data_IF_824783763595
#
_entry.id   IF_824783763595
#
_cell.length_a   1.000
_cell.length_b   1.000
_cell.length_c   1.000
_cell.angle_alpha   90.00
_cell.angle_beta   90.00
_cell.angle_gamma   90.00
#
_symmetry.space_group_name_H-M   'P 1'
#
loop_
_entity.id
_entity.type
_entity.pdbx_description
1 polymer ?
#
# COMPACT_ATOMS: atom_id res chain seq x y z
N UNK A 1 -17.94 3.93 12.87
CA UNK A 1 -16.48 3.44 12.39
C UNK A 1 -15.79 4.30 11.87
N UNK A 2 -16.36 4.87 10.84
CA UNK A 2 -15.14 5.69 9.64
C UNK A 2 -14.58 7.07 10.50
N UNK A 3 -15.29 7.39 11.59
CA UNK A 3 -15.11 8.77 11.97
C UNK A 3 -14.29 8.57 13.44
N UNK A 4 -14.10 7.48 13.64
CA UNK A 4 -13.27 6.93 15.04
C UNK A 4 -12.18 6.37 14.73
N UNK A 5 -12.41 5.88 13.51
CA UNK A 5 -10.86 5.61 12.85
C UNK A 5 -10.32 7.16 12.33
N UNK A 6 -10.77 7.60 11.58
CA UNK A 6 -10.43 8.87 11.15
C UNK A 6 -9.44 9.38 12.50
N UNK A 7 -10.03 9.98 13.28
CA UNK A 7 -9.35 10.13 14.94
C UNK A 7 -8.74 9.49 15.57
N UNK A 8 -8.22 8.29 15.07
CA UNK A 8 -7.44 7.34 15.75
C UNK A 8 -6.11 7.30 15.01
N UNK A 9 -6.43 7.80 13.45
CA UNK A 9 -5.27 7.92 12.49
C UNK A 9 -4.72 9.08 12.67
N UNK A 10 -5.65 10.28 12.85
CA UNK A 10 -5.06 11.95 12.48
C UNK A 10 -4.33 11.44 14.06
N UNK A 11 -4.67 11.24 15.09
CA UNK A 11 -4.30 11.11 16.59
C UNK A 11 -2.62 10.55 16.23
N UNK A 12 -2.68 9.34 16.06
CA UNK A 12 -1.35 8.92 15.72
C UNK A 12 -0.51 9.72 14.58
N UNK A 13 -1.12 10.37 13.67
CA UNK A 13 0.09 11.07 12.49
C UNK A 13 0.29 12.60 13.09
N UNK A 14 -0.02 12.66 14.06
CA UNK A 14 -0.23 14.05 15.04
C UNK A 14 1.27 13.84 15.93
N UNK A 15 1.05 12.67 16.05
CA UNK A 15 2.05 12.22 17.06
C UNK A 15 3.44 12.11 16.65
N UNK A 16 3.72 11.74 15.26
CA UNK A 16 4.78 11.26 14.89
C UNK A 16 4.90 12.10 13.39
N UNK A 17 6.06 13.50 13.53
CA UNK A 17 6.47 14.03 12.24
C UNK A 17 7.39 13.44 11.81
N UNK A 18 7.84 12.28 12.29
CA UNK A 18 9.41 11.52 11.44
C UNK A 18 8.79 11.34 10.49
N UNK A 19 9.36 11.45 9.24
CA UNK A 19 9.43 10.88 7.88
C UNK A 19 9.86 9.42 7.88
N UNK A 20 8.43 8.76 7.61
CA UNK A 20 9.12 6.90 7.69
C UNK A 20 9.52 6.71 5.99
N UNK A 21 10.65 6.04 5.96
CA UNK A 21 11.38 5.81 4.53
C UNK A 21 9.99 4.70 3.94
N UNK A 22 10.01 4.86 2.94
CA UNK A 22 8.96 3.72 1.59
C UNK A 22 9.01 2.38 2.22
N UNK A 23 8.28 1.40 2.13
CA UNK A 23 8.11 0.01 2.02
C UNK A 23 9.60 -0.26 1.53
N UNK A 24 10.13 -1.37 2.41
CA UNK A 24 11.32 -1.99 1.98
C UNK A 24 11.25 -2.79 0.44
N UNK A 25 9.61 -3.82 0.77
CA UNK A 25 9.54 -4.48 -0.53
C UNK A 25 9.17 -3.83 -1.84
N UNK A 26 8.61 -2.38 -1.32
CA UNK A 26 8.08 -1.66 -2.63
C UNK A 26 9.08 -0.87 -3.15
N UNK A 27 10.29 -0.36 -2.47
CA UNK A 27 11.64 0.57 -2.95
C UNK A 27 12.30 -0.91 -3.60
N UNK A 28 12.58 -2.17 -3.19
CA UNK A 28 13.17 -3.54 -3.70
C UNK A 28 12.70 -3.91 -4.65
N UNK A 29 11.43 -3.65 -5.28
CA UNK A 29 10.30 -3.73 -6.59
C UNK A 29 11.15 -2.83 -7.59
N UNK A 30 10.88 -1.41 -7.02
CA UNK A 30 11.31 -0.53 -7.72
C UNK A 30 12.96 -0.42 -8.10
N UNK A 31 13.48 -0.78 -7.82
CA UNK A 31 15.40 -0.79 -7.33
C UNK A 31 15.40 -1.86 -8.56
N UNK A 32 14.65 -2.82 -8.51
CA UNK A 32 15.00 -4.10 -9.77
C UNK A 32 14.87 -3.85 -11.30
N UNK A 33 15.60 -3.07 -12.17
CA UNK A 33 15.68 -2.97 -13.46
C UNK A 33 15.12 -3.35 -14.43
N UNK A 34 15.29 -5.00 -14.36
CA UNK A 34 14.61 -5.78 -15.08
C UNK A 34 12.94 -5.72 -15.20
N UNK A 35 12.14 -5.69 -14.08
CA UNK A 35 10.99 -5.30 -14.22
C UNK A 35 10.65 -3.97 -14.98
N UNK A 36 11.54 -3.09 -15.49
CA UNK A 36 11.47 -2.15 -15.83
C UNK A 36 9.67 -1.08 -15.37
N UNK A 37 10.23 -1.19 -14.63
CA UNK A 37 8.70 -0.18 -13.60
C UNK A 37 8.48 1.11 -14.01
N UNK A 38 8.63 1.93 -14.71
CA UNK A 38 8.38 3.27 -14.66
C UNK A 38 7.20 4.11 -15.15
N UNK A 39 6.83 5.05 -14.93
CA UNK A 39 5.19 5.89 -15.53
C UNK A 39 4.42 5.19 -15.37
N UNK A 40 3.42 5.74 -16.20
CA UNK A 40 2.00 5.03 -16.15
C UNK A 40 1.46 6.09 -14.71
N UNK A 41 -0.15 5.53 -14.76
CA UNK A 41 -1.03 6.13 -13.19
C UNK A 41 -0.21 5.00 -12.08
N UNK A 42 -0.13 5.26 -10.89
CA UNK A 42 -0.10 4.64 -9.73
C UNK A 42 -0.88 4.72 -9.12
N UNK A 43 -1.44 3.99 -7.83
CA UNK A 43 -2.78 4.10 -6.83
C UNK A 43 -2.02 3.71 -6.21
N UNK A 44 -1.69 4.59 -4.33
CA UNK A 44 -1.62 3.98 -3.11
C UNK A 44 -2.62 4.03 -2.08
N UNK A 45 -2.75 2.85 -1.46
CA UNK A 45 -4.59 2.70 -1.14
C UNK A 45 -3.59 2.65 0.66
N UNK A 46 -4.72 3.70 1.21
CA UNK A 46 -4.15 3.89 2.88
C UNK A 46 -2.61 4.88 3.29
N UNK A 47 -2.25 5.22 2.12
CA UNK A 47 -1.18 5.90 1.42
C UNK A 47 -0.78 6.75 3.27
N UNK A 48 -1.80 6.92 4.15
CA UNK A 48 -0.93 8.08 5.38
C UNK A 48 -0.06 8.99 4.98
N UNK A 49 1.23 9.56 5.61
CA UNK A 49 1.76 10.57 4.80
C UNK A 49 2.48 10.30 3.78
N UNK A 50 2.26 9.63 3.28
CA UNK A 50 2.50 9.52 1.65
C UNK A 50 3.95 9.22 1.51
N UNK A 51 4.58 8.11 1.89
CA UNK A 51 6.11 7.57 2.16
C UNK A 51 6.15 6.98 0.62
N UNK A 52 5.00 5.87 0.19
CA UNK A 52 5.13 5.06 -0.96
C UNK A 52 5.03 6.21 -1.94
N UNK A 53 3.52 6.72 -2.50
CA UNK A 53 3.38 7.77 -2.52
C UNK A 53 4.51 8.82 -3.47
N UNK A 54 5.31 8.94 -2.60
CA UNK A 54 5.94 10.23 -3.05
C UNK A 54 7.35 9.03 -3.78
N UNK A 55 7.61 7.75 -3.46
CA UNK A 55 8.69 7.22 -3.91
C UNK A 55 8.32 6.71 -5.55
N UNK A 56 7.08 6.57 -5.57
CA UNK A 56 6.23 6.35 -6.52
C UNK A 56 6.45 7.44 -7.63
N UNK A 57 5.96 8.84 -7.33
CA UNK A 57 6.15 9.78 -8.10
C UNK A 57 7.85 10.50 -8.53
N UNK A 58 8.31 9.79 -7.49
CA UNK A 58 10.00 10.20 -8.13
C UNK A 58 10.61 8.93 -9.23
N UNK A 59 9.50 7.87 -8.99
CA UNK A 59 9.58 6.99 -10.33
C UNK A 59 8.91 7.10 -11.57
N UNK A 60 8.69 8.69 -11.58
CA UNK A 60 8.16 8.57 -12.83
C UNK A 60 6.07 8.56 -12.99
N UNK A 61 6.06 8.15 -11.52
CA UNK A 61 4.24 7.70 -12.00
C UNK A 61 3.52 8.98 -11.60
N UNK A 62 2.24 9.41 -12.38
CA UNK A 62 1.09 10.30 -11.90
C UNK A 62 0.26 9.25 -10.93
N UNK A 63 0.56 9.89 -9.66
CA UNK A 63 0.39 9.03 -8.58
C UNK A 63 -1.07 9.64 -7.99
N UNK A 64 -2.01 8.63 -7.39
CA UNK A 64 -3.60 8.78 -7.11
C UNK A 64 -3.15 8.13 -5.60
N UNK A 65 -3.11 8.96 -4.44
CA UNK A 65 -2.55 8.94 -2.72
C UNK A 65 -3.81 8.63 -2.29
N UNK A 66 -4.58 7.72 -1.61
CA UNK A 66 -5.88 7.82 -1.29
C UNK A 66 -6.00 7.50 0.39
N UNK A 67 -6.02 8.13 1.70
CA UNK A 67 -6.19 7.99 2.46
C UNK A 67 -7.47 8.65 3.40
N UNK A 68 -7.99 8.05 4.87
CA UNK A 68 -8.79 8.72 5.44
C UNK A 68 -8.48 10.03 6.31
N UNK A 69 -7.28 10.05 6.52
CA UNK A 69 -6.85 11.44 7.80
C UNK A 69 -6.27 12.02 6.90
N UNK A 70 -7.16 13.78 6.86
CA UNK A 70 -6.83 14.79 5.97
C UNK A 70 -5.38 15.40 6.51
N UNK A 71 -5.06 14.91 8.13
CA UNK A 71 -3.34 15.45 8.83
C UNK A 71 -2.69 14.74 7.79
N UNK A 72 -2.53 13.78 7.78
CA UNK A 72 -2.16 12.59 6.89
C UNK A 72 -1.46 13.08 5.50
N UNK A 73 -2.66 13.22 4.77
CA UNK A 73 -2.68 13.57 3.88
C UNK A 73 -1.81 15.41 3.22
N UNK A 74 -2.03 16.74 4.46
CA UNK A 74 -1.47 17.27 4.44
C UNK A 74 -0.24 17.20 4.79
N UNK A 75 0.36 16.60 5.38
CA UNK A 75 1.91 16.38 5.32
C UNK A 75 2.40 15.72 4.45
N UNK A 76 1.92 15.22 3.37
CA UNK A 76 2.22 14.11 2.43
C UNK A 76 2.27 15.41 1.48
N UNK A 77 1.38 16.59 1.59
CA UNK A 77 1.58 17.28 0.42
C UNK A 77 2.70 18.20 0.83
N UNK A 78 3.03 18.82 1.88
CA UNK A 78 3.77 19.76 2.40
C UNK A 78 5.30 18.93 1.88
N UNK A 79 5.31 17.76 2.07
CA UNK A 79 6.29 16.57 1.49
C UNK A 79 6.81 16.87 0.02
N UNK A 80 5.38 16.56 -0.72
CA UNK A 80 5.53 16.36 -2.06
C UNK A 80 6.55 17.99 -2.95
N UNK A 81 5.99 19.14 -1.98
CA UNK A 81 6.57 20.36 -2.95
C UNK A 81 7.76 20.86 -2.72
N UNK A 82 8.59 19.82 -2.19
CA UNK A 82 10.32 19.71 -2.23
C UNK A 82 10.46 19.13 -3.88
N UNK A 83 9.56 19.38 -4.56
CA UNK A 83 9.90 18.91 -6.14
C UNK A 83 8.88 18.65 -6.92
N UNK A 84 8.83 18.68 -8.21
CA UNK A 84 7.71 18.70 -9.45
C UNK A 84 7.18 17.06 -9.32
N UNK A 85 6.94 16.54 -8.02
CA UNK A 85 6.06 15.69 -8.17
C UNK A 85 4.78 15.46 -8.15
N UNK A 86 3.75 14.65 -8.91
CA UNK A 86 2.75 14.91 -9.56
C UNK A 86 1.55 13.37 -8.84
N UNK A 87 1.02 14.40 -7.72
CA UNK A 87 0.52 13.29 -6.94
C UNK A 87 -1.09 13.92 -6.32
N UNK A 88 -1.76 13.37 -6.60
CA UNK A 88 -3.13 13.89 -6.75
C UNK A 88 -3.76 13.29 -5.12
N UNK A 89 -3.31 14.05 -3.93
CA UNK A 89 -4.16 13.71 -2.64
C UNK A 89 -5.42 13.52 -2.41
N UNK A 90 -6.13 12.61 -2.30
CA UNK A 90 -7.73 11.93 -1.99
C UNK A 90 -7.95 11.62 -0.75
N UNK A 91 -8.81 12.39 0.25
CA UNK A 91 -9.27 12.09 1.01
C UNK A 91 -10.33 11.38 0.85
N UNK A 92 -10.37 9.39 1.25
CA UNK A 92 -11.36 8.98 1.24
C UNK A 92 -11.44 7.96 2.11
N UNK A 93 -13.01 7.22 2.76
CA UNK A 93 -12.88 6.21 3.67
C UNK A 93 -13.23 4.75 2.26
N UNK A 94 -12.09 3.88 2.59
CA UNK A 94 -11.80 2.89 1.27
C UNK A 94 -12.88 1.76 1.55
N UNK A 95 -13.41 1.83 2.57
CA UNK A 95 -14.63 1.20 3.26
C UNK A 95 -15.89 1.26 2.00
N UNK A 96 -15.91 2.42 1.78
CA UNK A 96 -17.05 3.05 1.28
C UNK A 96 -16.53 3.55 -0.50
N UNK A 97 -15.23 3.35 -0.73
CA UNK A 97 -14.72 4.00 -1.76
C UNK A 97 -15.03 3.07 -3.27
N UNK A 98 -15.31 3.55 -4.19
CA UNK A 98 -15.26 2.90 -5.28
C UNK A 98 -14.01 3.21 -6.29
N UNK A 99 -12.97 2.58 -6.52
CA UNK A 99 -12.04 2.24 -7.80
C UNK A 99 -12.72 2.03 -8.88
N UNK A 100 -11.85 3.28 -9.96
CA UNK A 100 -12.07 2.97 -11.52
C UNK A 100 -11.57 1.34 -11.66
N UNK A 101 -12.50 0.93 -12.56
CA UNK A 101 -11.97 -0.23 -13.64
C UNK A 101 -10.93 0.54 -14.35
N UNK A 102 -9.66 -0.88 -14.70
CA UNK A 102 -8.70 -0.97 -15.78
C UNK A 102 -7.52 0.73 -15.41
N UNK A 103 -7.93 1.59 -14.38
CA UNK A 103 -7.41 3.33 -14.54
C UNK A 103 -6.05 2.84 -14.26
N UNK A 104 -5.60 1.95 -13.73
CA UNK A 104 -3.86 2.14 -13.14
C UNK A 104 -2.99 1.13 -13.56
N UNK A 105 -1.74 1.38 -13.99
CA UNK A 105 -0.78 0.69 -14.01
C UNK A 105 0.08 -0.09 -13.03
N UNK A 106 0.12 0.46 -11.80
CA UNK A 106 0.67 0.46 -10.94
C UNK A 106 -0.34 0.41 -9.84
N UNK A 107 -0.67 -0.03 -8.25
CA UNK A 107 -1.30 -0.37 -7.28
C UNK A 107 -0.21 -0.92 -5.88
N UNK A 108 -0.61 -0.07 -4.90
CA UNK A 108 0.30 0.01 -3.48
C UNK A 108 -0.40 -0.53 -2.83
N UNK A 109 -0.63 -1.45 -1.73
CA UNK A 109 -1.52 -1.76 -0.41
C UNK A 109 -0.26 -1.95 0.71
N UNK A 110 0.21 -1.28 1.23
CA UNK A 110 1.00 -1.49 2.27
C UNK A 110 0.13 -1.43 3.43
N UNK A 111 1.04 -2.57 4.52
CA UNK A 111 0.38 -2.13 5.76
C UNK A 111 -1.51 -1.41 6.25
N UNK A 112 -2.21 -2.52 5.07
CA UNK A 112 -3.60 -1.96 5.44
C UNK A 112 -4.23 -3.55 4.66
N UNK A 113 -5.65 -3.58 5.37
CA UNK A 113 -6.42 -4.93 5.20
C UNK A 113 -7.56 -4.72 5.24
N UNK A 114 -8.12 -4.78 3.95
CA UNK A 114 -9.75 -4.75 4.23
C UNK A 114 -10.04 -5.60 3.13
N UNK A 115 -10.53 -6.74 3.32
CA UNK A 115 -10.93 -7.89 2.21
C UNK A 115 -11.64 -7.88 0.92
N UNK A 116 -12.62 -6.82 1.71
CA UNK A 116 -13.62 -6.13 0.48
C UNK A 116 -13.62 -4.79 -0.72
N UNK A 117 -12.09 -4.83 -0.45
CA UNK A 117 -11.36 -3.77 -1.69
C UNK A 117 -11.10 -5.19 -2.30
N UNK A 118 -10.31 -6.09 -1.77
CA UNK A 118 -9.30 -6.96 -2.63
C UNK A 118 -10.28 -7.35 -4.64
N UNK A 119 -10.98 -7.26 -4.38
CA UNK A 119 -11.65 -7.30 -6.29
C UNK A 119 -11.89 -5.82 -7.07
N UNK A 120 -11.98 -4.68 -6.04
CA UNK A 120 -11.96 -3.75 -6.64
C UNK A 120 -10.41 -3.46 -6.89
N UNK A 121 -9.25 -3.74 -6.12
CA UNK A 121 -7.66 -3.40 -6.27
C UNK A 121 -7.44 -4.08 -7.78
N UNK A 122 -8.35 -5.37 -8.11
CA UNK A 122 -8.21 -6.37 -9.17
C UNK A 122 -8.54 -5.65 -10.39
N UNK A 123 -9.75 -4.89 -9.88
CA UNK A 123 -10.77 -4.72 -11.59
C UNK A 123 -10.09 -3.31 -11.42
N UNK A 124 -9.19 -2.72 -10.65
CA UNK A 124 -8.50 -1.14 -11.23
C UNK A 124 -7.37 -1.34 -11.82
N UNK A 125 -6.93 -2.64 -12.12
CA UNK A 125 -5.40 -2.81 -12.65
C UNK A 125 -5.62 -3.00 -14.13
N UNK A 126 -5.12 -2.19 -15.21
CA UNK A 126 -4.76 -2.47 -16.23
C UNK A 126 -4.40 -4.38 -16.74
N UNK A 127 -4.83 -4.32 -18.17
CA UNK A 127 -3.94 -5.74 -17.78
C UNK A 127 -2.87 -5.49 -18.49
N UNK A 128 -1.65 -6.47 -17.89
CA UNK A 128 0.22 -5.87 -17.48
C UNK A 128 0.27 -5.11 -16.70
N UNK A 129 -0.76 -4.75 -15.72
CA UNK A 129 -0.39 -3.64 -14.21
C UNK A 129 -0.58 -4.26 -13.55
N UNK A 130 0.61 -4.14 -12.22
CA UNK A 130 1.44 -4.62 -11.65
C UNK A 130 0.68 -4.13 -10.26
N UNK A 131 0.86 -5.16 -9.00
CA UNK A 131 0.50 -5.00 -7.20
C UNK A 131 1.41 -5.29 -6.53
N UNK A 132 1.58 -4.32 -5.60
CA UNK A 132 2.41 -4.61 -4.54
C UNK A 132 1.38 -4.72 -3.12
N UNK A 133 1.52 -5.79 -3.03
CA UNK A 133 0.42 -6.27 -1.70
C UNK A 133 1.08 -6.31 -0.59
N UNK A 134 1.67 -5.83 0.73
CA UNK A 134 2.30 -6.24 1.66
C UNK A 134 1.40 -5.42 3.09
N UNK A 135 1.21 -6.63 4.22
CA UNK A 135 0.46 -6.42 5.43
C UNK A 135 0.84 -7.66 6.42
N UNK A 136 0.20 -7.18 7.62
CA UNK A 136 0.76 -8.32 8.70
C UNK A 136 0.28 -9.65 8.67
N UNK A 137 0.10 -10.74 8.79
CA UNK A 137 -0.17 -12.22 9.00
C UNK A 137 -0.48 -12.32 10.25
N UNK A 138 -1.00 -13.60 10.59
CA UNK A 138 -1.97 -14.19 11.44
C UNK A 138 -0.85 -14.55 12.76
N UNK A 139 -0.06 -14.76 12.57
CA UNK A 139 1.82 -15.12 13.38
C UNK A 139 1.87 -13.54 14.15
N UNK A 140 1.90 -12.78 13.74
CA UNK A 140 2.20 -11.12 14.27
C UNK A 140 1.73 -11.13 15.95
N UNK A 141 0.06 -11.39 16.25
CA UNK A 141 -0.53 -11.66 17.18
C UNK A 141 0.31 -11.97 18.40
N UNK A 142 1.42 -13.08 18.09
CA UNK A 142 2.35 -13.46 19.14
C UNK A 142 3.44 -13.13 19.20
N UNK A 143 4.01 -11.74 18.36
CA UNK A 143 4.78 -10.67 19.09
C UNK A 143 4.61 -9.35 18.97
N UNK A 144 3.44 -8.81 18.84
CA UNK A 144 3.24 -7.59 18.94
C UNK A 144 2.14 -7.56 18.01
N UNK A 145 1.62 -5.77 17.89
CA UNK A 145 0.50 -5.31 17.06
C UNK A 145 0.43 -5.25 15.53
N UNK A 146 -0.74 -5.46 15.09
CA UNK A 146 -1.86 -5.34 15.70
C UNK A 146 -2.73 -6.87 16.00
N UNK A 147 -3.73 -7.00 17.43
CA UNK A 147 -4.01 -8.36 17.80
C UNK A 147 -5.89 -8.64 16.81
N UNK A 148 -6.10 -7.96 16.48
CA UNK A 148 -7.53 -8.22 15.98
C UNK A 148 -7.14 -9.13 14.56
N UNK A 149 -7.73 -10.00 14.90
CA UNK A 149 -7.70 -11.37 13.50
C UNK A 149 -8.02 -10.76 12.14
N UNK A 150 -8.85 -9.58 12.53
CA UNK A 150 -9.97 -9.19 11.08
C UNK A 150 -8.81 -7.93 10.00
N UNK A 151 -7.35 -8.01 11.09
CA UNK A 151 -6.58 -6.83 10.42
C UNK A 151 -5.49 -7.46 9.91
N UNK A 152 -5.70 -8.85 9.81
CA UNK A 152 -4.57 -10.24 9.59
C UNK A 152 -4.47 -11.10 8.50
N UNK A 153 -3.62 -11.17 7.28
CA UNK A 153 -3.69 -12.42 6.94
C UNK A 153 -4.11 -13.62 7.29
N UNK A 154 -4.57 -14.66 6.87
CA UNK A 154 -4.33 -15.56 7.14
C UNK A 154 -3.24 -16.51 6.02
N UNK A 155 -2.52 -17.53 6.41
CA UNK A 155 -1.60 -18.38 5.77
C UNK A 155 -2.09 -18.38 4.28
N UNK A 156 -1.33 -18.02 3.32
CA UNK A 156 -1.13 -17.85 1.91
C UNK A 156 -2.50 -17.09 1.17
N UNK A 157 -3.19 -16.29 2.24
CA UNK A 157 -4.55 -15.80 1.69
C UNK A 157 -4.30 -14.59 0.63
N UNK A 158 -2.76 -13.83 0.62
CA UNK A 158 -2.53 -13.14 -0.88
C UNK A 158 -2.24 -14.14 -2.17
N UNK A 159 -1.77 -15.24 -1.93
CA UNK A 159 -1.79 -15.88 -2.90
C UNK A 159 -2.89 -16.59 -4.27
N UNK A 160 -4.18 -16.97 -2.70
CA UNK A 160 -5.48 -17.04 -2.72
C UNK A 160 -6.20 -15.84 -3.97
N UNK A 161 -5.88 -14.81 -3.64
CA UNK A 161 -6.43 -13.58 -3.86
C UNK A 161 -5.83 -13.50 -4.92
N UNK A 162 -4.44 -13.70 -5.53
CA UNK A 162 -3.79 -13.41 -6.88
C UNK A 162 -3.47 -14.28 -7.30
N UNK A 163 -4.26 -15.30 -7.32
CA UNK A 163 -3.78 -16.65 -7.93
C UNK A 163 -3.89 -16.74 -9.44
N UNK A 164 -4.91 -15.76 -9.98
CA UNK A 164 -4.85 -15.54 -12.08
C UNK A 164 -4.18 -14.81 -12.04
N UNK A 165 -3.33 -14.29 -11.45
CA UNK A 165 -2.37 -13.29 -11.78
C UNK A 165 -0.54 -13.81 -11.62
N UNK A 166 0.39 -13.28 -12.60
CA UNK A 166 1.18 -13.70 -12.41
C UNK A 166 2.39 -13.10 -11.70
N UNK A 167 2.41 -14.40 -10.48
CA UNK A 167 2.86 -13.83 -8.88
C UNK A 167 5.15 -13.73 -9.68
N UNK A 168 5.05 -12.86 -9.37
CA UNK A 168 6.14 -12.08 -9.64
C UNK A 168 7.49 -12.29 -8.53
N UNK A 169 7.02 -11.86 -7.34
CA UNK A 169 7.47 -12.29 -6.05
C UNK A 169 6.36 -12.75 -5.21
N UNK A 170 6.98 -13.50 -4.06
CA UNK A 170 5.99 -14.03 -2.78
C UNK A 170 7.10 -13.97 -1.60
N UNK A 171 6.57 -13.38 -0.46
CA UNK A 171 7.45 -13.87 0.73
C UNK A 171 6.42 -13.66 1.88
N UNK A 172 5.87 -14.74 3.19
CA UNK A 172 5.25 -15.08 4.03
C UNK A 172 6.03 -15.56 4.92
N UNK A 173 5.62 -14.92 6.51
CA UNK A 173 6.42 -15.12 7.84
C UNK A 173 7.02 -14.44 8.26
N UNK A 174 8.25 -14.30 9.27
CA UNK A 174 8.69 -13.22 10.02
C UNK A 174 10.10 -12.97 9.07
N UNK A 175 9.80 -11.43 9.13
CA UNK A 175 10.79 -9.95 8.70
C UNK A 175 11.30 -9.61 9.99
N UNK A 176 12.47 -9.62 9.43
CA UNK A 176 13.69 -9.08 10.23
C UNK A 176 14.46 -7.85 10.26
N UNK A 177 13.19 -6.76 10.46
CA UNK A 177 14.12 -5.39 10.35
C UNK A 177 14.83 -5.41 11.81
N UNK A 178 16.59 -4.31 11.16
CA UNK A 178 17.27 -4.24 12.53
C UNK A 178 16.97 -3.95 13.92
N UNK A 179 15.54 -3.41 14.16
CA UNK A 179 15.44 -3.39 15.14
C UNK A 179 14.03 -3.79 15.81
N UNK A 180 13.53 -4.71 14.84
CA UNK A 180 12.04 -5.32 14.90
C UNK A 180 11.63 -6.51 13.88
N UNK A 181 11.00 -7.31 15.05
CA UNK A 181 10.60 -8.29 13.56
C UNK A 181 9.05 -8.74 14.04
N UNK A 182 8.55 -8.68 12.65
CA UNK A 182 7.53 -8.75 12.31
C UNK A 182 6.91 -10.10 11.95
N UNK A 183 5.56 -10.58 11.95
CA UNK A 183 5.22 -11.27 10.32
C UNK A 183 4.12 -10.96 9.74
N UNK A 184 4.44 -11.11 8.53
CA UNK A 184 3.92 -10.60 7.32
C UNK A 184 3.77 -11.34 6.20
N UNK A 185 2.92 -10.96 5.20
CA UNK A 185 2.98 -11.28 3.75
C UNK A 185 3.32 -10.40 3.04
N UNK A 186 3.97 -10.69 1.70
CA UNK A 186 4.59 -9.46 0.85
C UNK A 186 3.82 -10.13 -0.18
N UNK A 187 3.24 -9.58 -1.21
CA UNK A 187 3.07 -10.45 -2.71
C UNK A 187 3.63 -8.85 -3.75
N UNK A 188 4.23 -9.09 -5.31
CA UNK A 188 4.25 -8.54 -6.25
C UNK A 188 3.53 -9.50 -7.23
N UNK A 189 2.65 -9.07 -8.07
CA UNK A 189 1.99 -9.43 -9.00
C UNK A 189 1.86 -8.77 -10.04
N UNK A 190 1.15 -9.36 -11.40
CA UNK A 190 1.06 -8.92 -12.54
C UNK A 190 -0.26 -9.15 -13.32
N UNK A 191 -1.54 -8.24 -13.63
CA UNK A 191 -2.33 -8.71 -14.19
C UNK A 191 -2.41 -9.51 -15.17
N UNK A 192 -2.64 -10.55 -15.83
CA UNK A 192 -2.53 -11.15 -16.81
C UNK A 192 -3.64 -10.84 -17.45
N UNK A 193 -3.48 -10.58 -19.36
CA UNK A 193 -5.10 -10.40 -19.95
C UNK A 193 -5.82 -11.43 -19.73
#
# INVERSE_FOLDING_TARGET
>A
MAIEDQLRWDCKHAASRAVQPPSALLRDILDEDHWRLSGGKALDLACGSGRNALLLAQRGFAVTAIDISPQALEQGREQARQGPLQIIWQRADLESVRLPEQEYDFIVNINYLQRSLVPQIRGALKNGGHVVFETYSIEQMSVGHPHNPAYLLQHNELLDWFRDFRVLFYREGKFADAETSSFRAGLFAQKIP
#
